data_IF_135341945549
#
_entry.id   IF_135341945549
#
_cell.length_a   1.000
_cell.length_b   1.000
_cell.length_c   1.000
_cell.angle_alpha   90.00
_cell.angle_beta   90.00
_cell.angle_gamma   90.00
#
_symmetry.space_group_name_H-M   'P 1'
#
loop_
_entity.id
_entity.type
_entity.pdbx_description
1 polymer ?
#
# COMPACT_ATOMS: atom_id res chain seq x y z
N UNK A 1 8.85 25.54 -13.88
CA UNK A 1 9.08 24.43 -12.86
C UNK A 1 8.76 23.10 -13.46
N UNK A 2 9.59 22.57 -12.85
CA UNK A 2 9.40 20.53 -13.32
C UNK A 2 8.47 20.19 -12.38
N UNK A 3 7.61 19.63 -12.82
CA UNK A 3 6.23 19.04 -12.28
C UNK A 3 7.01 17.39 -11.97
N UNK A 4 7.05 16.43 -10.92
CA UNK A 4 7.08 14.97 -11.14
C UNK A 4 5.50 14.72 -10.93
N UNK A 5 5.73 13.25 -11.42
CA UNK A 5 4.69 12.20 -11.71
C UNK A 5 4.04 12.02 -9.93
N UNK A 6 3.13 11.72 -10.05
CA UNK A 6 2.44 11.47 -8.20
C UNK A 6 1.56 10.04 -8.09
N UNK A 7 2.00 9.45 -7.43
CA UNK A 7 1.18 8.04 -7.38
C UNK A 7 -0.45 8.14 -6.62
N UNK A 8 -0.83 7.75 -7.33
CA UNK A 8 -2.57 7.98 -7.15
C UNK A 8 -3.12 7.34 -6.00
N UNK A 9 -2.11 6.36 -5.84
CA UNK A 9 -2.43 6.36 -3.99
C UNK A 9 -2.49 7.44 -3.23
N UNK A 10 -1.55 8.75 -3.56
CA UNK A 10 -1.69 9.48 -2.64
C UNK A 10 -2.52 10.78 -3.33
N UNK A 11 -3.39 10.66 -3.81
CA UNK A 11 -4.18 11.76 -4.01
C UNK A 11 -5.56 11.21 -3.20
N UNK A 12 -5.87 13.00 -2.17
CA UNK A 12 -7.30 13.20 -1.65
C UNK A 12 -8.11 14.06 -2.77
N UNK A 13 -9.43 13.20 -2.63
CA UNK A 13 -9.96 14.31 -3.83
C UNK A 13 -11.39 14.52 -3.54
N UNK A 14 -12.53 15.68 -2.81
CA UNK A 14 -12.91 16.32 -2.73
C UNK A 14 -14.05 15.68 -4.18
N UNK A 15 -14.84 14.89 -4.05
CA UNK A 15 -16.11 14.07 -4.97
C UNK A 15 -16.76 15.08 -5.30
N UNK A 16 -17.47 15.83 -4.31
CA UNK A 16 -18.76 16.86 -4.50
C UNK A 16 -18.18 18.01 -5.43
N UNK A 17 -17.20 18.63 -5.11
CA UNK A 17 -16.12 19.93 -5.46
C UNK A 17 -15.97 19.72 -6.70
N UNK A 18 -14.91 18.66 -7.09
CA UNK A 18 -14.34 18.06 -8.23
C UNK A 18 -14.92 17.04 -9.37
N UNK A 19 -16.57 16.71 -9.16
CA UNK A 19 -17.06 15.95 -9.72
C UNK A 19 -16.81 15.93 -11.10
N UNK A 20 -16.59 16.88 -12.14
CA UNK A 20 -16.39 17.40 -13.58
C UNK A 20 -14.73 16.62 -13.79
N UNK A 21 -13.90 16.83 -13.03
CA UNK A 21 -12.42 16.48 -13.18
C UNK A 21 -12.01 15.24 -12.85
N UNK A 22 -13.02 14.23 -12.17
CA UNK A 22 -13.01 12.92 -12.15
C UNK A 22 -13.86 12.22 -13.52
N UNK A 23 -15.14 13.15 -14.04
CA UNK A 23 -16.02 12.49 -15.16
C UNK A 23 -14.59 12.73 -16.19
N UNK A 24 -13.67 13.26 -16.36
CA UNK A 24 -12.84 13.71 -17.15
C UNK A 24 -11.55 13.00 -16.96
N UNK A 25 -10.91 12.52 -15.95
CA UNK A 25 -9.92 11.21 -15.58
C UNK A 25 -10.73 9.94 -16.15
N UNK A 26 -11.90 10.11 -16.03
CA UNK A 26 -12.72 8.72 -16.20
C UNK A 26 -12.56 8.57 -17.96
N UNK A 27 -12.90 9.64 -18.29
CA UNK A 27 -13.19 9.83 -20.14
C UNK A 27 -11.67 9.48 -20.40
N UNK A 28 -10.72 10.13 -20.49
CA UNK A 28 -9.23 10.20 -20.68
C UNK A 28 -8.78 8.42 -20.45
N UNK A 29 -9.31 7.66 -19.24
CA UNK A 29 -8.93 6.27 -18.72
C UNK A 29 -9.61 4.87 -20.14
N UNK A 30 -11.48 5.42 -20.38
CA UNK A 30 -12.17 4.42 -21.12
C UNK A 30 -11.98 5.00 -22.40
N UNK A 31 -12.58 6.05 -22.81
CA UNK A 31 -12.34 6.53 -23.95
C UNK A 31 -11.56 6.55 -25.24
N UNK A 32 -10.16 7.22 -24.18
CA UNK A 32 -9.02 7.89 -25.02
C UNK A 32 -7.84 6.86 -24.25
N UNK A 33 -8.10 5.53 -23.43
CA UNK A 33 -7.27 4.68 -22.61
C UNK A 33 -5.90 4.66 -23.55
N UNK A 34 -6.32 4.09 -25.00
CA UNK A 34 -5.61 3.62 -25.70
C UNK A 34 -4.45 4.60 -26.48
N UNK A 35 -4.60 5.74 -26.58
CA UNK A 35 -3.86 7.09 -26.87
C UNK A 35 -2.92 6.94 -25.72
N UNK A 36 -3.48 7.29 -24.45
CA UNK A 36 -2.71 8.10 -23.49
C UNK A 36 -1.77 6.64 -22.66
N UNK A 37 -1.99 5.46 -23.07
CA UNK A 37 -1.22 3.99 -22.37
C UNK A 37 -0.12 3.89 -22.99
N UNK A 38 -0.11 5.25 -24.77
CA UNK A 38 0.88 4.69 -25.06
C UNK A 38 2.14 5.87 -24.57
N UNK A 39 1.66 6.65 -24.02
CA UNK A 39 2.80 7.89 -23.72
C UNK A 39 2.68 7.78 -22.04
N UNK A 40 2.21 7.49 -21.39
CA UNK A 40 1.86 6.89 -19.73
C UNK A 40 1.90 5.74 -19.13
N UNK A 41 2.37 5.82 -18.34
CA UNK A 41 2.54 4.02 -17.08
C UNK A 41 1.48 3.92 -16.02
N UNK A 42 0.40 3.46 -17.15
CA UNK A 42 -1.14 3.27 -17.08
C UNK A 42 -2.14 4.76 -16.82
N UNK A 43 -3.29 4.19 -15.97
CA UNK A 43 -4.35 5.16 -15.75
C UNK A 43 -3.89 6.07 -14.70
N UNK A 44 -3.07 6.30 -13.59
CA UNK A 44 -2.67 7.03 -12.59
C UNK A 44 -2.58 8.43 -12.87
N UNK A 45 -1.70 8.63 -13.75
CA UNK A 45 -1.90 9.76 -13.93
C UNK A 45 -3.18 11.06 -14.78
N UNK A 46 -3.83 10.18 -14.95
CA UNK A 46 -4.90 10.90 -15.55
C UNK A 46 -5.85 11.83 -14.75
N UNK A 47 -5.41 11.80 -13.44
CA UNK A 47 -6.22 12.79 -12.32
C UNK A 47 -5.18 14.32 -12.52
N UNK A 48 -3.85 13.53 -12.89
CA UNK A 48 -2.92 15.21 -13.08
C UNK A 48 -3.76 15.68 -14.16
N UNK A 49 -3.69 14.50 -15.75
CA UNK A 49 -4.20 15.46 -16.63
C UNK A 49 -5.61 16.41 -16.49
N UNK A 50 -6.28 15.90 -16.27
CA UNK A 50 -7.27 15.86 -15.94
C UNK A 50 -7.45 17.75 -15.35
N UNK A 51 -6.56 17.83 -14.46
CA UNK A 51 -6.36 19.16 -13.61
C UNK A 51 -5.58 20.06 -14.20
N UNK A 52 -5.19 19.71 -14.79
CA UNK A 52 -4.20 20.61 -16.04
C UNK A 52 -5.04 20.74 -17.06
N UNK A 53 -5.71 20.11 -17.74
CA UNK A 53 -7.02 19.99 -18.74
C UNK A 53 -7.86 21.28 -18.10
N UNK A 54 -8.33 20.92 -17.38
CA UNK A 54 -9.24 22.22 -16.58
C UNK A 54 -8.74 23.56 -15.62
N UNK A 55 -7.63 23.67 -15.86
CA UNK A 55 -6.70 24.64 -15.45
C UNK A 55 -6.70 24.71 -13.79
N UNK A 56 -7.38 23.10 -12.94
CA UNK A 56 -7.33 23.48 -11.72
C UNK A 56 -6.02 22.88 -10.75
N UNK A 57 -5.81 24.46 -9.48
CA UNK A 57 -4.49 24.00 -9.38
C UNK A 57 -5.06 23.00 -8.11
N UNK A 58 -3.67 21.94 -7.62
CA UNK A 58 -4.31 21.48 -6.54
C UNK A 58 -2.52 20.90 -5.43
N UNK A 59 -2.95 20.56 -4.42
CA UNK A 59 -2.25 20.94 -3.37
C UNK A 59 -1.13 19.64 -3.68
N UNK A 60 0.32 19.69 -3.32
CA UNK A 60 1.34 18.93 -3.11
C UNK A 60 1.85 18.26 -2.04
N UNK A 61 1.94 17.08 -1.40
CA UNK A 61 2.34 16.66 -0.25
C UNK A 61 3.65 16.78 -0.43
N UNK A 62 3.82 17.60 1.20
CA UNK A 62 5.87 18.21 0.92
C UNK A 62 6.44 17.29 1.07
N UNK A 63 6.19 16.05 2.21
CA UNK A 63 6.50 14.44 2.65
C UNK A 63 6.29 13.73 1.56
N UNK A 64 7.69 13.17 1.01
CA UNK A 64 7.88 11.49 0.76
C UNK A 64 6.82 10.59 1.20
N UNK A 65 6.47 9.97 0.73
CA UNK A 65 5.65 8.25 1.30
C UNK A 65 6.65 7.71 1.89
N UNK A 66 6.17 6.87 2.77
CA UNK A 66 6.80 6.41 3.82
C UNK A 66 6.31 4.54 3.31
N UNK A 67 7.53 3.51 3.38
CA UNK A 67 7.00 2.28 3.06
C UNK A 67 6.94 1.53 4.76
N UNK A 68 5.49 1.33 4.56
CA UNK A 68 5.75 0.42 5.74
C UNK A 68 5.23 -1.24 5.27
N UNK A 69 5.63 -1.97 6.26
CA UNK A 69 5.66 -3.61 5.70
C UNK A 69 5.92 -4.29 7.17
N UNK A 70 6.35 -5.70 6.48
CA UNK A 70 7.37 -6.34 7.63
C UNK A 70 8.62 -6.63 7.01
N UNK A 71 9.58 -6.97 8.53
CA UNK A 71 10.56 -7.56 8.24
C UNK A 71 10.72 -8.72 8.63
N UNK A 72 11.27 -9.73 8.42
CA UNK A 72 11.35 -11.14 8.90
C UNK A 72 12.57 -11.62 7.70
N UNK A 73 13.81 -12.76 9.07
CA UNK A 73 14.94 -12.92 8.35
C UNK A 73 15.93 -12.32 7.51
N UNK A 74 15.77 -10.93 8.02
CA UNK A 74 16.38 -9.66 7.58
C UNK A 74 16.04 -9.03 6.12
N UNK A 75 14.76 -9.63 5.55
CA UNK A 75 14.18 -9.29 4.40
C UNK A 75 12.88 -8.39 4.93
N UNK A 76 13.07 -7.30 4.13
CA UNK A 76 12.58 -6.34 4.52
C UNK A 76 11.05 -6.69 2.93
N UNK A 77 9.69 -6.57 3.20
CA UNK A 77 8.37 -6.44 2.44
C UNK A 77 7.85 -5.13 2.27
N UNK A 78 8.28 -4.22 1.94
CA UNK A 78 7.39 -3.14 2.28
C UNK A 78 5.68 -3.02 1.44
N UNK A 79 4.49 -3.81 1.54
CA UNK A 79 3.60 -4.03 1.23
C UNK A 79 2.20 -2.98 1.26
N UNK A 80 3.02 -1.90 1.74
CA UNK A 80 2.16 -0.34 2.25
C UNK A 80 2.95 0.79 2.23
N UNK A 81 2.41 2.11 2.03
CA UNK A 81 2.86 3.51 2.10
C UNK A 81 2.01 3.69 3.16
N UNK A 82 2.93 4.57 4.25
CA UNK A 82 1.82 5.61 5.16
C UNK A 82 2.28 7.13 4.56
N UNK A 83 0.93 7.59 4.56
CA UNK A 83 1.18 8.86 3.83
C UNK A 83 0.75 10.50 5.01
N UNK A 84 1.35 11.30 4.85
CA UNK A 84 1.46 12.45 5.94
C UNK A 84 0.72 13.29 5.61
N UNK A 85 -0.51 13.79 6.54
CA UNK A 85 -1.16 14.84 6.61
C UNK A 85 -0.57 16.45 5.86
N UNK A 86 -1.17 16.95 4.69
CA UNK A 86 -0.20 18.12 4.30
C UNK A 86 -0.22 19.16 5.24
N UNK A 87 -0.73 19.37 6.09
CA UNK A 87 -0.42 20.69 7.29
C UNK A 87 0.08 19.93 8.44
N UNK A 88 0.32 18.50 9.09
CA UNK A 88 1.05 18.48 9.80
C UNK A 88 1.98 17.50 9.87
N UNK A 89 2.15 17.06 10.50
CA UNK A 89 3.41 15.55 10.62
C UNK A 89 3.24 14.34 10.75
N UNK A 90 1.33 14.10 11.06
CA UNK A 90 1.08 12.83 10.97
C UNK A 90 0.76 12.11 9.90
N UNK A 91 0.94 11.00 10.08
CA UNK A 91 -0.03 9.82 9.28
C UNK A 91 -1.32 10.03 9.30
N UNK A 92 -1.74 10.40 7.78
CA UNK A 92 -3.04 10.61 8.01
C UNK A 92 -4.12 9.21 7.57
N UNK A 93 -3.08 8.35 6.71
CA UNK A 93 -3.59 6.75 5.86
C UNK A 93 -2.70 5.67 5.48
N UNK A 94 -2.79 4.45 5.88
CA UNK A 94 -1.69 3.46 5.42
C UNK A 94 -2.69 2.86 4.06
N UNK A 95 -1.95 3.26 2.75
CA UNK A 95 -2.72 2.52 1.48
C UNK A 95 -1.72 1.27 1.63
N UNK A 96 -2.72 -0.10 1.17
CA UNK A 96 -2.09 -1.10 1.33
C UNK A 96 -2.20 -1.55 -0.33
N UNK A 97 -1.13 -0.88 -1.25
CA UNK A 97 -0.56 -1.50 -2.01
C UNK A 97 -0.17 -2.65 -2.97
N UNK A 98 0.57 -3.26 -2.42
CA UNK A 98 1.00 -4.75 -2.66
C UNK A 98 0.32 -5.47 -1.89
N UNK A 99 -0.47 -5.55 -0.57
CA UNK A 99 -1.02 -5.92 0.47
C UNK A 99 -1.99 -7.14 -0.38
N UNK A 100 -2.92 -7.16 -1.10
CA UNK A 100 -3.40 -7.99 -2.57
C UNK A 100 -2.54 -8.63 -2.76
N UNK A 101 -1.26 -9.11 -2.96
CA UNK A 101 -0.27 -10.06 -3.56
C UNK A 101 0.15 -10.91 -2.27
N UNK A 102 -0.27 -10.52 -1.15
CA UNK A 102 0.33 -11.59 -0.28
C UNK A 102 -0.92 -13.03 0.17
N UNK A 103 -0.34 -13.76 0.36
CA UNK A 103 -0.93 -15.08 0.72
C UNK A 103 -1.57 -14.91 2.06
N UNK A 104 -2.56 -15.41 2.43
CA UNK A 104 -2.93 -15.59 3.91
C UNK A 104 -2.47 -16.21 4.65
N UNK A 105 -1.25 -17.37 4.36
CA UNK A 105 -0.66 -17.97 5.50
C UNK A 105 0.53 -16.79 5.66
N UNK A 106 1.25 -16.22 4.42
CA UNK A 106 2.33 -15.59 5.16
C UNK A 106 1.25 -14.18 6.44
N UNK A 107 0.46 -13.91 5.83
CA UNK A 107 -0.26 -13.08 6.72
C UNK A 107 -0.63 -13.22 8.48
N UNK A 108 -0.91 -14.40 8.01
CA UNK A 108 -1.45 -14.94 9.27
C UNK A 108 -0.40 -15.40 9.79
N UNK A 109 0.97 -15.63 9.34
CA UNK A 109 1.92 -16.47 10.37
C UNK A 109 2.77 -15.00 11.16
N UNK A 110 2.80 -13.58 10.12
CA UNK A 110 3.14 -12.56 11.01
C UNK A 110 2.16 -12.13 11.82
N UNK A 111 0.84 -12.52 11.89
CA UNK A 111 0.43 -11.82 13.00
C UNK A 111 0.54 -12.72 13.93
N UNK A 112 0.06 -13.91 13.67
CA UNK A 112 -0.26 -15.34 15.07
C UNK A 112 1.67 -15.41 15.82
N UNK A 113 2.32 -15.21 14.78
CA UNK A 113 3.62 -15.26 15.37
C UNK A 113 4.85 -14.08 15.50
N UNK A 114 4.75 -13.50 14.79
CA UNK A 114 5.56 -12.19 14.53
C UNK A 114 4.92 -10.84 15.42
N UNK A 115 3.53 -11.04 15.64
CA UNK A 115 2.82 -10.36 16.42
C UNK A 115 2.42 -9.07 15.83
N UNK A 116 2.45 -9.34 13.91
CA UNK A 116 1.39 -8.30 13.49
C UNK A 116 2.10 -7.90 11.78
N UNK A 117 1.04 -7.73 11.38
CA UNK A 117 2.08 -7.75 10.11
C UNK A 117 2.24 -6.24 9.27
N UNK A 118 1.94 -5.23 9.71
CA UNK A 118 2.51 -3.86 9.41
C UNK A 118 3.55 -3.56 10.92
N UNK A 119 4.80 -4.21 10.72
CA UNK A 119 5.35 -3.62 12.02
C UNK A 119 6.47 -2.51 11.79
N UNK A 120 7.01 -2.58 10.46
CA UNK A 120 8.29 -2.27 10.17
C UNK A 120 7.88 -0.45 8.74
N UNK A 121 9.03 0.34 9.05
CA UNK A 121 8.83 1.09 7.93
C UNK A 121 10.16 1.27 7.69
N UNK A 122 10.27 2.03 6.26
CA UNK A 122 11.61 2.60 5.61
C UNK A 122 11.16 4.19 5.25
N UNK A 123 11.78 4.74 5.42
CA UNK A 123 11.59 6.46 5.25
C UNK A 123 13.11 7.03 4.56
N UNK A 124 13.18 8.14 3.38
CA UNK A 124 13.75 8.29 2.79
C UNK A 124 14.41 9.67 3.78
N UNK A 125 15.79 9.87 4.07
CA UNK A 125 16.73 10.04 4.85
C UNK A 125 16.42 12.07 4.97
N UNK A 126 15.66 12.52 3.77
CA UNK A 126 15.49 13.83 3.43
C UNK A 126 13.64 13.95 3.07
N UNK A 127 12.93 14.20 3.95
CA UNK A 127 11.36 13.79 3.57
C UNK A 127 10.93 14.91 2.94
N UNK A 128 11.50 16.28 2.77
CA UNK A 128 10.89 17.03 1.60
C UNK A 128 11.38 17.63 0.26
N UNK A 129 12.90 17.21 0.32
CA UNK A 129 14.01 17.51 -0.85
C UNK A 129 13.48 16.73 -1.97
N UNK A 130 12.70 17.16 -2.91
CA UNK A 130 12.26 16.37 -4.18
C UNK A 130 13.92 15.57 -5.19
N UNK A 131 15.44 16.71 -4.48
CA UNK A 131 16.20 15.90 -5.79
C UNK A 131 17.37 14.89 -4.91
N UNK A 132 16.12 14.87 -3.59
CA UNK A 132 16.99 13.24 -3.20
C UNK A 132 16.47 11.83 -3.73
N UNK A 133 17.20 11.15 -4.53
CA UNK A 133 16.76 9.99 -4.97
C UNK A 133 17.48 8.56 -3.62
N UNK A 134 16.44 7.92 -4.13
CA UNK A 134 16.88 6.49 -3.02
C UNK A 134 16.28 5.20 -3.90
N UNK A 135 17.49 4.05 -4.27
CA UNK A 135 17.32 2.84 -4.81
C UNK A 135 15.75 2.30 -4.79
N UNK A 136 15.01 2.05 -5.25
CA UNK A 136 13.75 1.02 -5.19
C UNK A 136 13.97 0.58 -6.14
N UNK A 137 13.42 -1.10 -5.66
CA UNK A 137 12.74 -1.80 -6.23
C UNK A 137 11.52 -2.61 -5.65
N UNK A 138 11.23 -3.46 -7.05
CA UNK A 138 10.15 -4.47 -6.91
C UNK A 138 10.80 -5.66 -6.50
N UNK A 139 10.57 -6.55 -5.26
CA UNK A 139 11.12 -8.01 -5.42
C UNK A 139 10.24 -8.59 -5.00
N UNK A 140 10.51 -9.87 -5.28
CA UNK A 140 9.29 -10.87 -4.82
C UNK A 140 9.66 -11.50 -3.25
N UNK A 141 8.49 -11.64 -2.46
CA UNK A 141 8.87 -12.39 -1.11
C UNK A 141 8.22 -13.57 -1.39
N UNK A 142 9.58 -15.05 -1.48
CA UNK A 142 8.98 -16.34 -1.37
C UNK A 142 8.49 -17.14 -0.17
N UNK A 143 8.18 -16.36 0.83
CA UNK A 143 8.59 -16.24 2.18
C UNK A 143 9.19 -17.43 2.50
N UNK A 144 10.18 -17.67 2.63
CA UNK A 144 11.49 -18.77 3.09
C UNK A 144 11.93 -18.63 4.41
N UNK A 145 11.24 -17.35 4.88
CA UNK A 145 11.45 -17.47 6.73
C UNK A 145 9.97 -18.68 7.27
N UNK A 146 9.10 -18.52 6.33
CA UNK A 146 7.88 -19.69 6.37
C UNK A 146 8.66 -21.40 6.68
N UNK A 147 8.19 -22.12 7.29
CA UNK A 147 9.00 -23.55 7.14
C UNK A 147 8.24 -24.42 6.19
N UNK A 148 6.73 -23.88 6.19
CA UNK A 148 6.10 -25.02 5.18
C UNK A 148 4.93 -24.14 3.91
N UNK A 149 4.83 -24.24 3.44
CA UNK A 149 3.86 -23.39 2.63
C UNK A 149 2.75 -24.46 1.81
N UNK A 150 1.48 -24.13 1.59
CA UNK A 150 0.42 -24.62 0.59
C UNK A 150 0.70 -24.79 -0.43
N UNK A 151 0.45 -25.72 -1.16
CA UNK A 151 0.57 -25.89 -2.67
C UNK A 151 -0.11 -24.95 -3.64
N UNK A 152 -0.68 -23.71 -2.99
CA UNK A 152 -1.33 -22.71 -3.73
C UNK A 152 -0.80 -21.32 -3.52
N UNK A 153 0.56 -21.83 -2.74
CA UNK A 153 1.16 -20.02 -2.30
C UNK A 153 1.86 -19.23 -3.11
N UNK A 154 1.52 -17.97 -3.06
CA UNK A 154 2.03 -17.24 -4.79
C UNK A 154 2.79 -16.40 -3.60
N UNK A 155 4.42 -16.09 -4.64
CA UNK A 155 5.29 -14.83 -3.54
C UNK A 155 4.56 -13.64 -3.84
N UNK A 156 4.59 -12.91 -2.97
CA UNK A 156 4.25 -11.61 -2.97
C UNK A 156 4.93 -10.83 -3.17
N UNK A 157 4.71 -9.55 -4.08
CA UNK A 157 5.10 -8.17 -4.33
C UNK A 157 5.78 -7.65 -3.47
N UNK A 158 6.82 -6.37 -3.17
CA UNK A 158 7.49 -6.37 -2.51
C UNK A 158 8.03 -5.06 -2.76
N UNK A 159 7.99 -3.77 -2.15
CA UNK A 159 8.62 -2.35 -2.21
C UNK A 159 9.86 -2.49 -1.19
N UNK A 160 11.04 -2.40 -1.91
CA UNK A 160 12.44 -2.18 -1.55
C UNK A 160 12.80 -1.10 -1.35
N UNK A 161 13.08 -0.35 -0.51
CA UNK A 161 14.39 0.78 -0.51
C UNK A 161 15.82 0.47 -0.35
N UNK A 162 16.34 0.00 -0.93
CA UNK A 162 17.87 -0.90 -0.84
C UNK A 162 18.45 -0.22 0.20
N UNK A 163 18.86 1.16 0.33
CA UNK A 163 19.89 1.32 0.87
C UNK A 163 19.28 2.05 2.40
N UNK A 164 18.22 1.90 2.87
CA UNK A 164 17.16 2.22 3.63
C UNK A 164 16.99 1.49 4.76
N UNK A 165 17.65 1.50 6.04
CA UNK A 165 17.47 0.41 6.92
C UNK A 165 15.74 0.34 7.51
N UNK A 166 15.34 -0.87 7.73
CA UNK A 166 13.91 -0.67 8.57
C UNK A 166 14.19 -0.30 10.18
N UNK A 167 12.76 0.29 10.19
CA UNK A 167 12.54 0.88 11.67
C UNK A 167 11.42 0.33 12.12
N UNK A 168 11.24 0.61 13.69
CA UNK A 168 9.94 0.08 13.93
C UNK A 168 8.65 0.84 14.04
N UNK A 169 7.40 0.55 13.45
CA UNK A 169 6.59 1.43 12.87
C UNK A 169 5.71 2.29 14.33
N UNK A 170 5.92 1.44 15.45
CA UNK A 170 5.38 2.09 16.51
C UNK A 170 5.95 3.64 16.45
N UNK A 171 7.07 4.18 16.30
CA UNK A 171 7.95 5.47 16.63
C UNK A 171 7.06 6.40 15.30
N UNK A 172 6.46 5.89 14.56
CA UNK A 172 5.41 6.87 13.34
C UNK A 172 3.84 6.29 13.46
N UNK A 173 3.75 5.74 14.35
CA UNK A 173 2.25 4.73 14.40
C UNK A 173 2.20 4.21 15.82
N UNK A 174 2.47 4.39 17.06
CA UNK A 174 2.48 3.81 18.13
C UNK A 174 1.01 3.36 18.35
N UNK A 175 1.37 1.77 18.72
CA UNK A 175 -0.11 0.57 18.62
C UNK A 175 -0.92 0.53 17.73
N UNK A 176 -0.31 0.63 16.74
CA UNK A 176 -1.26 0.61 15.27
C UNK A 176 -1.95 -0.77 14.87
N UNK A 177 -0.72 -1.76 15.30
CA UNK A 177 -1.06 -3.01 14.96
C UNK A 177 -2.43 -3.47 16.11
N UNK A 178 -2.15 -3.35 17.04
CA UNK A 178 -3.30 -3.73 18.26
C UNK A 178 -4.73 -3.11 18.11
N UNK A 179 -4.79 -1.72 17.67
CA UNK A 179 -5.68 -1.03 17.26
C UNK A 179 -6.56 -1.88 15.37
N UNK A 180 -5.73 -2.21 14.74
CA UNK A 180 -5.90 -2.86 13.62
C UNK A 180 -6.50 -3.97 13.61
N UNK A 181 -6.05 -4.81 14.31
CA UNK A 181 -6.28 -6.28 14.57
C UNK A 181 -7.87 -6.13 15.52
N UNK A 182 -7.81 -5.52 16.45
CA UNK A 182 -9.48 -4.88 17.70
C UNK A 182 -10.33 -4.27 16.68
N UNK A 183 -9.99 -3.46 15.12
CA UNK A 183 -10.87 -3.06 14.19
C UNK A 183 -11.32 -4.11 13.31
N UNK A 184 -10.66 -5.30 13.28
CA UNK A 184 -10.80 -6.64 12.47
C UNK A 184 -9.86 -6.57 10.83
N UNK A 185 -9.25 -5.50 11.11
CA UNK A 185 -8.03 -5.45 10.14
C UNK A 185 -7.68 -6.54 9.50
N UNK A 186 -7.71 -7.78 10.25
CA UNK A 186 -7.64 -9.16 9.46
C UNK A 186 -8.63 -9.86 8.41
N UNK A 187 -9.96 -9.07 8.55
CA UNK A 187 -10.66 -9.65 8.06
C UNK A 187 -10.86 -10.81 6.98
N UNK A 188 -9.97 -11.04 6.16
CA UNK A 188 -9.83 -12.23 5.85
C UNK A 188 -9.25 -13.02 5.96
N UNK A 189 -8.34 -12.70 7.32
CA UNK A 189 -8.17 -14.61 7.96
C UNK A 189 -9.01 -14.71 8.69
N UNK A 190 -9.51 -14.14 9.13
CA UNK A 190 -11.45 -14.15 9.57
C UNK A 190 -12.35 -15.33 8.97
N UNK A 191 -12.58 -14.44 7.64
CA UNK A 191 -13.42 -15.22 6.79
C UNK A 191 -12.59 -16.70 6.33
N UNK A 192 -11.04 -16.62 6.23
CA UNK A 192 -10.84 -17.73 5.59
C UNK A 192 -11.33 -19.13 7.18
N UNK A 193 -10.88 -18.64 8.13
CA UNK A 193 -10.95 -19.36 9.18
C UNK A 193 -12.64 -19.99 9.43
N UNK A 194 -14.13 -19.17 8.83
CA UNK A 194 -14.64 -19.24 9.34
C UNK A 194 -15.04 -20.61 8.37
N UNK A 195 -14.50 -20.12 7.20
CA UNK A 195 -15.03 -20.70 5.95
C UNK A 195 -14.27 -22.55 6.29
N UNK A 196 -13.24 -22.63 7.00
CA UNK A 196 -12.78 -23.83 7.28
C UNK A 196 -13.58 -24.41 8.59
N UNK A 197 -13.55 -23.55 9.40
CA UNK A 197 -14.76 -24.34 10.31
C UNK A 197 -15.93 -24.86 9.53
N UNK A 198 -16.81 -24.37 8.65
CA UNK A 198 -18.12 -24.43 8.07
C UNK A 198 -17.80 -25.91 7.56
N UNK A 199 -16.29 -25.79 6.72
CA UNK A 199 -16.13 -27.40 5.78
C UNK A 199 -15.75 -28.92 6.70
N UNK A 200 -15.21 -28.64 8.27
CA UNK A 200 -14.83 -29.44 9.04
C UNK A 200 -16.00 -29.55 10.14
N UNK A 201 -16.67 -28.85 10.38
CA UNK A 201 -17.90 -28.24 11.26
C UNK A 201 -19.46 -29.12 10.96
N UNK A 202 -19.06 -30.10 11.35
CA UNK A 202 -20.86 -31.31 11.47
C UNK A 202 -20.55 -32.01 10.45
N UNK A 203 -20.04 -33.56 10.36
CA UNK A 203 -20.90 -34.70 9.86
C UNK A 203 -22.10 -34.86 11.28
N UNK A 204 -23.31 -34.82 10.33
CA UNK A 204 -24.61 -35.05 11.95
C UNK A 204 -25.19 -34.35 12.97
N UNK A 205 -26.31 -33.91 11.98
CA UNK A 205 -26.65 -32.79 13.47
C UNK A 205 -28.35 -32.98 12.11
N UNK A 206 -29.12 -34.37 12.47
CA UNK A 206 -31.12 -34.72 12.53
C UNK A 206 -31.43 -34.13 10.68
#
# INVERSE_FOLDING_TARGET
MAEYEKESGQLLVDKKRFWYHLQLASWLNNEQGKYYNEILLGDKDMFRFAWHALRTTFGKPAKWLTSVGTENDGSYCGHSFAQYHPDDDRVAFLHGGLVKTVSLEVMRWNRDIMGGYLRHYKRVPSEENPEVTVNVAIKWDNAAYLPQHSEKFEAAQCTEMIDIEARDVNEILPGFEKTFSELGGYWQLDQEDAMKLDQFGCPHAR
#
